data_IF_620575592535
#
_entry.id   IF_620575592535
#
_cell.length_a   1.000
_cell.length_b   1.000
_cell.length_c   1.000
_cell.angle_alpha   90.00
_cell.angle_beta   90.00
_cell.angle_gamma   90.00
#
_symmetry.space_group_name_H-M   'P 1'
#
loop_
_entity.id
_entity.type
_entity.pdbx_description
1 polymer ?
#
# COMPACT_ATOMS: atom_id res chain seq x y z
N UNK A 1 4.14 4.77 -24.41
CA UNK A 1 5.05 5.18 -23.31
C UNK A 1 4.68 3.96 -22.61
N UNK A 2 5.07 3.49 -21.74
CA UNK A 2 4.96 2.23 -20.81
C UNK A 2 4.03 1.99 -20.03
N UNK A 3 3.06 3.36 -19.92
CA UNK A 3 1.52 2.41 -19.73
C UNK A 3 0.63 2.02 -20.60
N UNK A 4 1.04 2.91 -22.11
CA UNK A 4 0.31 2.04 -23.11
C UNK A 4 0.58 0.24 -23.41
N UNK A 5 2.09 0.25 -23.11
CA UNK A 5 2.08 -1.32 -23.43
C UNK A 5 1.37 -1.71 -22.30
N UNK A 6 1.37 -1.79 -21.18
CA UNK A 6 0.48 -2.11 -20.16
C UNK A 6 -1.31 -2.82 -20.73
N UNK A 7 -1.49 -0.95 -20.76
CA UNK A 7 -2.97 -1.36 -21.37
C UNK A 7 -3.22 -2.25 -22.43
N UNK A 8 -2.46 -2.58 -23.43
CA UNK A 8 -2.60 -3.37 -24.54
C UNK A 8 -1.86 -4.50 -23.98
N UNK A 9 -1.87 -5.37 -22.70
CA UNK A 9 -1.68 -6.78 -22.90
C UNK A 9 -2.24 -7.04 -21.49
N UNK A 10 -3.61 -6.48 -21.33
CA UNK A 10 -4.45 -6.44 -20.37
C UNK A 10 -5.49 -7.44 -21.32
N UNK A 11 -5.43 -8.85 -21.07
CA UNK A 11 -6.55 -9.57 -21.92
C UNK A 11 -7.58 -9.88 -21.65
N UNK A 12 -8.88 -9.28 -21.99
CA UNK A 12 -9.97 -9.73 -22.91
C UNK A 12 -10.82 -11.07 -22.45
N UNK A 13 -10.06 -12.37 -22.69
CA UNK A 13 -10.41 -13.40 -21.52
C UNK A 13 -9.06 -14.35 -21.28
N UNK A 14 -10.04 -15.32 -20.59
CA UNK A 14 -10.98 -15.42 -19.79
C UNK A 14 -11.85 -15.05 -18.92
N UNK A 15 -10.99 -14.02 -18.27
CA UNK A 15 -11.10 -12.85 -17.42
C UNK A 15 -10.87 -11.30 -18.03
N UNK A 16 -12.01 -10.70 -18.83
CA UNK A 16 -11.72 -9.55 -18.70
C UNK A 16 -11.11 -8.54 -17.86
N UNK A 17 -9.83 -7.89 -18.07
CA UNK A 17 -9.80 -7.04 -16.90
C UNK A 17 -8.67 -7.29 -16.28
N UNK A 18 -8.14 -6.61 -15.18
CA UNK A 18 -6.70 -6.90 -14.47
C UNK A 18 -5.31 -7.13 -15.51
N UNK A 19 -4.38 -6.89 -14.45
CA UNK A 19 -3.49 -6.76 -15.45
C UNK A 19 -2.39 -8.27 -14.54
N UNK A 20 -1.62 -8.82 -15.54
CA UNK A 20 -0.70 -9.76 -15.55
C UNK A 20 0.67 -9.29 -14.76
N UNK A 21 0.71 -10.33 -13.58
CA UNK A 21 1.99 -10.16 -12.68
C UNK A 21 3.28 -9.60 -13.77
N UNK A 22 3.33 -10.97 -14.58
CA UNK A 22 4.39 -11.09 -15.81
C UNK A 22 3.81 -10.71 -17.27
N UNK A 23 4.53 -9.89 -17.64
CA UNK A 23 4.15 -9.36 -19.32
C UNK A 23 3.70 -10.83 -20.07
N UNK A 24 2.87 -10.92 -20.54
CA UNK A 24 2.48 -12.08 -21.58
C UNK A 24 2.84 -13.48 -21.11
N UNK A 25 2.65 -13.69 -19.82
CA UNK A 25 2.83 -14.83 -19.33
C UNK A 25 1.25 -15.38 -18.40
N UNK A 26 0.58 -15.63 -18.96
CA UNK A 26 -0.61 -16.08 -18.52
C UNK A 26 -0.91 -17.40 -17.18
N UNK A 27 -0.06 -18.18 -17.19
CA UNK A 27 0.04 -19.16 -16.15
C UNK A 27 0.71 -18.45 -14.48
N UNK A 28 1.34 -16.85 -14.84
CA UNK A 28 1.54 -16.25 -13.89
C UNK A 28 0.46 -15.61 -13.18
N UNK A 29 -0.42 -15.36 -13.81
CA UNK A 29 -1.92 -15.10 -13.30
C UNK A 29 -1.79 -13.55 -12.99
N UNK A 30 -3.02 -12.63 -12.47
CA UNK A 30 -3.12 -11.22 -12.47
C UNK A 30 -3.09 -11.05 -10.99
N UNK A 31 -2.43 -10.06 -10.43
CA UNK A 31 -2.39 -9.52 -8.81
C UNK A 31 -2.82 -8.49 -8.67
N UNK A 32 -3.34 -8.14 -7.47
CA UNK A 32 -3.56 -6.94 -7.11
C UNK A 32 -2.46 -5.88 -6.98
N UNK A 33 -1.66 -5.87 -6.82
CA UNK A 33 -0.06 -5.21 -6.41
C UNK A 33 -0.11 -4.55 -8.62
N UNK A 34 -0.14 -5.64 -9.26
CA UNK A 34 -0.01 -4.87 -10.53
C UNK A 34 -1.06 -4.44 -11.13
N UNK A 35 -2.78 -4.92 -10.93
CA UNK A 35 -3.38 -3.89 -10.55
C UNK A 35 -3.35 -2.28 -10.13
N UNK A 36 -3.48 -2.15 -8.89
CA UNK A 36 -2.89 -1.25 -8.10
C UNK A 36 -2.23 -0.14 -8.60
N UNK A 37 -1.15 -0.55 -9.01
CA UNK A 37 -0.21 0.16 -9.78
C UNK A 37 -0.55 0.53 -10.74
N UNK A 38 -0.95 -0.10 -12.17
CA UNK A 38 -1.86 0.35 -13.21
C UNK A 38 -2.48 1.30 -13.19
N UNK A 39 -3.52 1.02 -11.75
CA UNK A 39 -5.01 1.98 -11.94
C UNK A 39 -4.10 3.23 -11.60
N UNK A 40 -3.53 3.48 -10.46
CA UNK A 40 -2.52 4.78 -10.19
C UNK A 40 -1.92 5.39 -10.87
N UNK A 41 -1.24 4.88 -11.82
CA UNK A 41 -0.58 5.46 -12.86
C UNK A 41 -1.21 5.71 -14.24
N UNK A 42 -2.34 5.13 -14.73
CA UNK A 42 -3.21 5.51 -15.55
C UNK A 42 -4.19 6.59 -15.15
N UNK A 43 -4.67 6.89 -13.78
CA UNK A 43 -5.10 7.79 -13.27
C UNK A 43 -4.43 9.19 -13.46
N UNK A 44 -2.87 9.23 -13.06
CA UNK A 44 -2.14 10.25 -12.93
C UNK A 44 -1.66 10.35 -14.07
N UNK A 45 -1.76 9.72 -15.13
CA UNK A 45 -1.81 9.59 -16.82
C UNK A 45 -3.10 10.83 -17.27
N UNK A 46 -3.95 10.54 -16.48
CA UNK A 46 -5.06 11.38 -17.01
C UNK A 46 -4.92 12.72 -16.65
N UNK A 47 -4.76 12.92 -15.08
CA UNK A 47 -4.52 13.78 -14.36
C UNK A 47 -3.80 15.15 -15.33
N UNK A 48 -2.49 14.51 -16.01
CA UNK A 48 -2.00 15.61 -16.27
C UNK A 48 -2.40 15.73 -18.15
N UNK A 49 -2.81 14.48 -19.03
CA UNK A 49 -2.90 14.67 -20.24
C UNK A 49 -4.16 14.81 -20.48
N UNK A 50 -5.04 14.62 -19.26
CA UNK A 50 -6.85 14.92 -19.97
C UNK A 50 -7.46 13.67 -20.94
N UNK A 51 -6.17 12.67 -21.76
CA UNK A 51 -7.08 11.79 -22.13
C UNK A 51 -7.67 10.68 -21.82
N UNK A 52 -9.05 11.00 -22.12
CA UNK A 52 -9.63 9.97 -21.52
C UNK A 52 -9.64 8.75 -21.35
N UNK A 53 -9.01 7.91 -22.29
CA UNK A 53 -9.00 6.63 -22.30
C UNK A 53 -8.20 5.97 -21.09
N UNK A 54 -6.75 6.70 -20.51
CA UNK A 54 -6.13 6.52 -19.43
C UNK A 54 -7.19 6.45 -18.52
N UNK A 55 -8.25 7.22 -17.83
CA UNK A 55 -9.27 7.41 -16.82
C UNK A 55 -9.63 5.72 -17.19
N UNK A 56 -10.42 5.39 -18.16
CA UNK A 56 -11.26 3.97 -18.69
C UNK A 56 -10.59 3.25 -18.44
N UNK A 57 -9.20 2.88 -19.05
CA UNK A 57 -8.72 2.05 -17.99
C UNK A 57 -8.37 1.60 -16.85
N UNK A 58 -8.27 2.89 -15.79
CA UNK A 58 -7.99 2.73 -14.28
C UNK A 58 -9.74 2.52 -14.01
N UNK A 59 -10.41 2.60 -14.36
CA UNK A 59 -11.46 2.31 -13.93
C UNK A 59 -12.12 0.88 -14.17
N UNK A 60 -11.42 0.11 -15.41
CA UNK A 60 -11.72 -0.82 -15.82
C UNK A 60 -11.29 -2.10 -15.17
N UNK A 61 -10.03 -1.35 -15.01
CA UNK A 61 -8.81 -2.93 -14.03
C UNK A 61 -9.73 -2.39 -12.14
N UNK A 62 -9.55 -1.31 -11.79
CA UNK A 62 -10.66 -1.03 -10.79
C UNK A 62 -11.64 -1.95 -10.65
N UNK A 63 -12.94 -1.71 -11.41
CA UNK A 63 -14.02 -2.93 -11.56
C UNK A 63 -13.76 -4.13 -11.55
N UNK A 64 -12.44 -4.48 -12.05
CA UNK A 64 -12.12 -6.15 -12.25
C UNK A 64 -12.04 -6.32 -11.29
N UNK A 65 -10.66 -5.44 -10.17
CA UNK A 65 -10.56 -5.82 -8.87
C UNK A 65 -11.93 -6.29 -7.75
N UNK A 66 -12.88 -5.36 -8.24
CA UNK A 66 -14.56 -5.53 -7.26
C UNK A 66 -14.98 -7.17 -7.44
N UNK A 67 -15.11 -7.39 -8.88
CA UNK A 67 -15.53 -8.91 -9.24
C UNK A 67 -14.42 -10.02 -9.12
N UNK A 68 -13.47 -9.84 -8.83
CA UNK A 68 -12.49 -10.75 -8.83
C UNK A 68 -12.46 -11.58 -7.61
N UNK A 69 -13.06 -11.44 -6.40
CA UNK A 69 -12.64 -11.76 -5.06
C UNK A 69 -11.36 -11.52 -4.81
N UNK A 70 -10.56 -10.23 -5.06
CA UNK A 70 -9.60 -10.01 -4.24
C UNK A 70 -9.24 -9.39 -3.49
N UNK A 71 -10.64 -8.90 -2.61
CA UNK A 71 -11.58 -8.42 -1.95
C UNK A 71 -12.52 -8.70 -0.97
N UNK A 72 -12.36 -8.02 0.12
CA UNK A 72 -13.86 -8.76 0.81
C UNK A 72 -14.40 -7.04 1.41
N UNK A 73 -15.33 -7.69 2.26
CA UNK A 73 -16.24 -6.20 2.94
C UNK A 73 -15.78 -5.46 3.46
N UNK A 74 -14.45 -5.78 4.36
CA UNK A 74 -13.98 -5.29 5.15
C UNK A 74 -12.81 -3.72 4.60
N UNK A 75 -12.96 -4.11 3.21
CA UNK A 75 -11.95 -3.59 2.52
C UNK A 75 -10.54 -3.82 2.66
N UNK A 76 -10.33 -5.59 2.83
CA UNK A 76 -9.38 -5.87 2.56
C UNK A 76 -8.79 -6.10 1.48
N UNK A 77 -7.45 -5.93 0.65
CA UNK A 77 -6.97 -6.24 0.10
C UNK A 77 -6.51 -8.03 -0.66
N UNK A 78 -6.58 -8.92 -1.15
CA UNK A 78 -5.99 -9.72 -1.23
C UNK A 78 -4.77 -9.77 -2.07
N UNK A 79 -3.65 -10.77 -3.07
CA UNK A 79 -2.64 -10.70 -3.31
C UNK A 79 -3.44 -11.34 -4.81
N UNK A 80 -4.70 -11.55 -5.29
CA UNK A 80 -5.03 -11.91 -6.46
C UNK A 80 -6.72 -13.07 -5.80
N UNK A 81 -7.61 -13.17 -7.14
CA UNK A 81 -8.42 -14.26 -7.26
C UNK A 81 -8.05 -15.05 -6.48
N UNK A 82 -9.50 -15.69 -5.86
CA UNK A 82 -9.05 -16.73 -4.43
C UNK A 82 -8.65 -17.91 -4.96
N UNK A 83 -7.31 -18.35 -4.39
CA UNK A 83 -6.56 -19.64 -3.48
C UNK A 83 -5.71 -19.26 -3.09
N UNK A 84 -4.94 -20.16 -2.18
CA UNK A 84 -4.27 -19.67 -0.64
C UNK A 84 -3.13 -19.27 -0.71
N UNK A 85 -2.18 -18.56 -0.14
CA UNK A 85 -1.33 -18.61 0.19
C UNK A 85 -0.87 -17.04 0.50
N UNK A 86 -0.53 -16.42 1.74
CA UNK A 86 -0.90 -15.17 2.03
C UNK A 86 0.66 -14.76 0.58
N UNK A 87 -0.11 -12.95 0.90
CA UNK A 87 0.96 -12.44 0.16
C UNK A 87 -0.02 -10.92 -0.26
N UNK A 88 0.27 -9.81 0.55
CA UNK A 88 0.53 -8.48 0.50
C UNK A 88 -0.15 -7.55 -0.54
N UNK A 89 -1.26 -6.67 -0.85
CA UNK A 89 -1.36 -5.24 -1.21
C UNK A 89 -1.50 -4.29 -0.38
N UNK A 90 -1.16 -4.23 1.05
CA UNK A 90 -1.11 -3.39 2.06
C UNK A 90 -1.30 -1.89 2.30
N UNK A 91 -1.64 -1.60 1.09
CA UNK A 91 -1.76 -0.41 1.08
C UNK A 91 -1.60 0.76 -0.30
N UNK A 92 -1.53 0.05 -1.41
CA UNK A 92 -0.99 0.13 -2.78
C UNK A 92 -2.27 0.79 -3.36
N UNK A 93 -3.40 0.32 -2.80
CA UNK A 93 -4.55 0.24 -3.46
C UNK A 93 -5.43 1.91 -2.83
N UNK A 94 -5.02 2.15 -1.56
CA UNK A 94 -5.03 3.50 -1.37
C UNK A 94 -4.75 4.61 -2.41
N UNK A 95 -3.84 4.42 -2.66
CA UNK A 95 -3.02 5.62 -3.45
C UNK A 95 -3.62 5.55 -4.84
N UNK A 96 -4.48 4.39 -5.57
CA UNK A 96 -5.23 3.45 -6.89
C UNK A 96 -6.45 4.95 -6.41
N UNK A 97 -7.22 4.31 -5.04
CA UNK A 97 -9.06 4.60 -4.57
C UNK A 97 -8.28 6.11 -4.49
N UNK A 98 -7.23 6.97 -3.76
CA UNK A 98 -7.25 8.68 -3.70
C UNK A 98 -7.21 9.25 -5.23
N UNK A 99 -6.16 8.73 -6.29
CA UNK A 99 -6.19 9.30 -7.34
C UNK A 99 -7.72 9.24 -7.93
N UNK A 100 -8.13 7.93 -7.95
CA UNK A 100 -9.85 7.76 -9.27
C UNK A 100 -10.41 8.37 -8.39
N UNK A 101 -10.75 8.90 -6.80
CA UNK A 101 -11.42 10.23 -6.11
C UNK A 101 -11.34 11.46 -6.70
N UNK A 102 -9.63 11.88 -7.20
CA UNK A 102 -9.23 13.53 -6.87
C UNK A 102 -9.51 13.64 -8.31
N UNK A 103 -9.67 12.60 -9.28
CA UNK A 103 -9.73 12.71 -11.19
C UNK A 103 -11.00 12.54 -11.24
N UNK A 104 -12.46 11.89 -10.21
CA UNK A 104 -13.71 11.86 -11.19
C UNK A 104 -14.83 12.45 -10.09
N UNK A 105 -14.27 12.96 -8.48
CA UNK A 105 -14.93 13.14 -7.85
C UNK A 105 -15.81 12.37 -7.12
N UNK A 106 -16.14 10.55 -7.59
CA UNK A 106 -16.80 10.05 -7.19
C UNK A 106 -16.05 9.35 -5.43
N UNK A 107 -17.31 9.65 -4.35
CA UNK A 107 -16.91 9.35 -3.53
C UNK A 107 -17.42 7.93 -3.16
N UNK A 108 -17.69 6.88 -3.86
CA UNK A 108 -17.36 5.51 -3.49
C UNK A 108 -15.31 4.98 -3.64
N UNK A 109 -14.88 5.79 -4.19
CA UNK A 109 -13.37 5.41 -4.39
C UNK A 109 -13.20 6.21 -2.91
N UNK A 110 -13.00 7.16 -2.66
CA UNK A 110 -12.84 7.84 -1.41
C UNK A 110 -13.34 7.17 -0.07
N UNK A 111 -14.65 6.10 0.26
CA UNK A 111 -15.18 5.23 0.67
C UNK A 111 -14.17 3.84 0.91
N UNK A 112 -14.37 3.51 -0.10
CA UNK A 112 -13.54 2.04 -0.35
C UNK A 112 -12.06 2.55 -0.24
N UNK A 113 -11.12 3.43 0.00
CA UNK A 113 -10.05 4.13 0.34
C UNK A 113 -9.98 4.21 2.10
N UNK A 114 -11.24 4.78 2.05
CA UNK A 114 -11.48 5.06 4.18
C UNK A 114 -11.60 3.68 4.84
N UNK A 115 -12.30 2.53 3.94
CA UNK A 115 -12.60 1.39 4.89
C UNK A 115 -11.36 0.57 4.66
N UNK A 116 -10.31 0.57 3.39
CA UNK A 116 -8.94 0.40 3.75
C UNK A 116 -7.88 0.30 4.48
N UNK A 117 -8.28 1.71 4.87
CA UNK A 117 -7.32 2.33 5.35
C UNK A 117 -7.48 2.42 7.02
N UNK A 118 -8.75 2.42 7.49
CA UNK A 118 -9.69 1.56 8.45
C UNK A 118 -8.70 0.01 8.91
N UNK A 119 -9.04 -0.38 7.95
CA UNK A 119 -8.69 -1.87 8.01
C UNK A 119 -6.99 -2.14 8.72
N UNK A 120 -6.19 -1.00 7.94
CA UNK A 120 -5.19 -1.16 8.09
C UNK A 120 -4.78 -0.20 9.50
N UNK A 121 -5.39 -0.05 10.49
CA UNK A 121 -5.22 0.26 11.76
C UNK A 121 -5.96 -0.59 12.80
N UNK A 122 -6.61 -1.52 12.02
CA UNK A 122 -7.48 -2.07 13.10
C UNK A 122 -7.61 -3.79 12.85
N UNK A 123 -7.60 -4.09 11.85
CA UNK A 123 -7.41 -5.71 11.84
C UNK A 123 -6.00 -6.27 11.86
N UNK A 124 -6.15 -7.45 13.17
CA UNK A 124 -4.78 -8.12 13.31
C UNK A 124 -3.86 -8.47 12.24
N UNK A 125 -4.68 -8.69 10.90
CA UNK A 125 -3.25 -9.34 9.99
C UNK A 125 -2.49 -7.87 9.68
N UNK A 126 -2.59 -7.03 9.98
CA UNK A 126 -2.02 -5.54 9.69
C UNK A 126 -1.49 -4.89 10.62
N UNK A 127 -2.05 -5.09 11.86
CA UNK A 127 -1.96 -4.06 12.94
C UNK A 127 -1.41 -5.03 14.29
N UNK A 128 -0.60 -5.11 14.41
CA UNK A 128 0.13 -5.36 15.93
C UNK A 128 0.46 -4.49 17.09
N UNK A 129 -0.15 -4.28 18.14
CA UNK A 129 -0.30 -3.22 19.49
C UNK A 129 -0.70 -2.16 18.67
N UNK A 130 -0.92 -1.50 17.90
CA UNK A 130 -1.32 0.14 17.03
C UNK A 130 -0.14 -0.12 15.98
N UNK A 131 0.73 -1.20 15.60
CA UNK A 131 2.01 -1.01 14.98
C UNK A 131 1.55 -1.69 13.55
N UNK A 132 1.67 -1.02 11.83
CA UNK A 132 1.46 -1.76 10.96
C UNK A 132 2.91 -2.76 11.35
N UNK A 133 1.81 -4.10 10.72
CA UNK A 133 2.71 -5.50 10.66
C UNK A 133 2.85 -6.50 9.56
N UNK A 134 3.81 -6.65 8.98
CA UNK A 134 3.92 -7.45 7.95
C UNK A 134 4.01 -9.19 8.76
N UNK A 135 3.31 -10.18 8.43
CA UNK A 135 3.41 -11.00 8.62
C UNK A 135 4.53 -12.61 7.89
N UNK A 136 4.55 -11.51 6.70
CA UNK A 136 6.18 -12.54 5.78
C UNK A 136 7.57 -12.24 6.56
N UNK A 137 7.24 -10.70 7.15
CA UNK A 137 8.63 -10.18 7.35
C UNK A 137 8.57 -9.61 8.82
N UNK A 138 7.37 -9.57 9.78
CA UNK A 138 7.83 -9.06 11.04
C UNK A 138 7.63 -10.29 12.18
N UNK A 139 7.34 -11.88 11.60
CA UNK A 139 7.54 -12.93 12.54
C UNK A 139 8.81 -13.50 12.47
N UNK A 140 9.00 -14.30 13.61
CA UNK A 140 10.82 -15.33 14.17
C UNK A 140 10.83 -15.40 13.13
N UNK A 141 10.55 -15.81 11.49
CA UNK A 141 10.69 -16.24 10.33
C UNK A 141 11.87 -15.65 9.72
N UNK A 142 12.25 -13.94 9.93
CA UNK A 142 12.65 -13.07 9.20
C UNK A 142 14.53 -12.82 9.30
N UNK A 143 14.47 -13.92 10.38
CA UNK A 143 16.49 -13.45 10.26
C UNK A 143 17.01 -14.53 9.56
N UNK A 144 16.52 -15.51 8.87
CA UNK A 144 16.81 -16.58 8.01
C UNK A 144 17.20 -16.12 6.50
N UNK A 145 18.38 -16.29 6.13
CA UNK A 145 18.64 -15.91 4.58
C UNK A 145 18.26 -16.62 3.35
N UNK A 146 16.45 -16.78 3.45
CA UNK A 146 16.03 -17.61 2.57
C UNK A 146 14.99 -16.70 2.48
N UNK A 147 14.31 -15.50 2.76
CA UNK A 147 13.29 -14.43 2.11
C UNK A 147 13.60 -13.18 1.48
N UNK A 148 12.55 -12.68 0.52
CA UNK A 148 12.71 -11.47 -0.59
C UNK A 148 12.66 -10.32 0.56
N UNK A 149 13.91 -9.44 -0.43
CA UNK A 149 14.07 -8.18 0.26
C UNK A 149 12.66 -7.23 -0.39
N UNK A 150 12.06 -7.69 -1.37
CA UNK A 150 10.46 -6.77 -1.54
C UNK A 150 9.98 -6.73 -0.27
N UNK A 151 9.89 -7.56 0.55
CA UNK A 151 8.53 -7.81 1.65
C UNK A 151 9.13 -6.88 2.47
N UNK A 152 10.48 -6.15 3.03
CA UNK A 152 11.21 -5.16 3.38
C UNK A 152 10.50 -3.86 3.03
N UNK A 153 10.27 -3.69 2.08
CA UNK A 153 9.68 -2.76 1.34
C UNK A 153 8.83 -2.09 1.85
N UNK A 154 7.30 -2.94 2.05
CA UNK A 154 5.94 -3.08 1.93
C UNK A 154 5.37 -2.14 2.94
N UNK A 155 5.23 -2.33 4.39
CA UNK A 155 5.11 -0.92 5.10
C UNK A 155 5.43 0.23 4.54
N UNK A 156 6.90 0.24 4.36
CA UNK A 156 6.85 1.64 3.39
C UNK A 156 6.15 2.46 2.36
N UNK A 157 5.91 1.64 1.55
CA UNK A 157 4.85 1.47 0.71
C UNK A 157 3.53 1.78 0.92
N UNK A 158 3.33 1.15 2.01
CA UNK A 158 1.84 1.21 2.87
C UNK A 158 1.58 2.49 3.19
N UNK A 159 2.60 3.28 3.92
CA UNK A 159 2.75 4.59 4.71
C UNK A 159 2.83 5.63 3.86
N UNK A 160 3.38 5.33 2.14
CA UNK A 160 3.44 6.48 1.42
C UNK A 160 1.85 6.67 0.48
N UNK A 161 1.36 4.97 0.63
CA UNK A 161 0.05 5.33 -0.14
C UNK A 161 -1.05 5.77 0.78
N UNK A 162 -1.05 6.06 1.88
CA UNK A 162 -1.39 6.52 2.78
C UNK A 162 -2.02 8.10 2.67
N UNK A 163 -0.08 8.55 2.83
CA UNK A 163 -0.14 10.08 2.13
C UNK A 163 -1.16 10.15 1.24
N UNK A 164 -0.70 9.52 0.24
CA UNK A 164 -1.44 10.06 -1.31
C UNK A 164 -2.79 10.04 -1.11
N UNK A 165 -3.28 9.07 -0.62
CA UNK A 165 -4.97 8.70 -0.52
C UNK A 165 -5.44 10.23 0.55
N UNK A 166 -4.60 10.32 1.76
CA UNK A 166 -5.32 11.27 2.58
C UNK A 166 -4.92 13.19 1.99
N UNK A 167 -3.75 12.97 0.67
CA UNK A 167 -3.81 13.83 0.05
C UNK A 167 -4.75 14.32 -0.97
N UNK A 168 -4.73 13.56 -1.60
CA UNK A 168 -6.49 13.44 -2.68
C UNK A 168 -8.05 13.61 -1.78
N UNK A 169 -8.30 12.63 -0.66
CA UNK A 169 -9.64 12.79 0.51
C UNK A 169 -9.34 14.36 0.51
N UNK A 170 -8.18 14.85 1.28
CA UNK A 170 -8.11 16.26 1.92
C UNK A 170 -9.38 16.70 2.41
N UNK A 171 -9.49 15.67 3.30
CA UNK A 171 -10.84 15.49 4.03
C UNK A 171 -10.12 16.16 5.81
N UNK A 172 -10.10 16.83 6.64
CA UNK A 172 -9.72 17.40 8.16
C UNK A 172 -10.62 16.25 9.17
N UNK A 173 -11.30 15.52 8.92
CA UNK A 173 -11.90 14.80 9.56
C UNK A 173 -11.27 13.14 9.50
N UNK A 174 -11.62 13.05 8.19
CA UNK A 174 -10.66 11.38 8.02
C UNK A 174 -9.02 11.63 8.23
N UNK A 175 -8.31 12.83 7.80
CA UNK A 175 -7.16 13.04 8.46
C UNK A 175 -6.85 12.69 9.69
N UNK A 176 -7.78 13.66 10.68
CA UNK A 176 -7.69 13.27 12.16
C UNK A 176 -8.01 12.17 12.96
N UNK A 177 -8.73 11.37 12.29
CA UNK A 177 -9.23 10.37 12.78
C UNK A 177 -7.90 9.21 12.44
N UNK A 178 -7.05 9.46 11.87
CA UNK A 178 -5.74 8.47 11.48
C UNK A 178 -4.28 8.92 12.16
N UNK A 179 -4.27 10.03 12.32
CA UNK A 179 -3.49 10.97 12.65
C UNK A 179 -2.80 10.43 14.18
N UNK A 180 -2.86 9.94 15.10
CA UNK A 180 -2.80 9.19 16.26
C UNK A 180 -1.79 7.88 15.61
N UNK A 181 -2.84 7.25 14.60
CA UNK A 181 -2.04 6.17 14.20
C UNK A 181 -0.84 6.43 13.41
N UNK A 182 -0.79 7.08 12.69
CA UNK A 182 0.11 7.62 11.68
C UNK A 182 1.45 7.95 12.88
N UNK A 183 1.14 8.95 13.94
CA UNK A 183 2.18 8.91 14.49
C UNK A 183 2.82 8.23 15.51
N UNK A 184 2.43 7.07 15.92
CA UNK A 184 2.20 5.43 16.48
C UNK A 184 3.70 5.23 15.60
N UNK A 185 3.27 4.63 14.25
CA UNK A 185 4.20 4.39 13.31
C UNK A 185 5.64 4.34 13.84
N UNK A 186 6.08 6.08 13.89
CA UNK A 186 7.36 6.37 13.92
C UNK A 186 7.80 6.39 15.13
N UNK A 187 6.98 6.34 16.69
CA UNK A 187 7.11 5.97 17.60
C UNK A 187 7.92 5.29 17.91
N UNK A 188 7.01 3.79 17.14
CA UNK A 188 7.51 2.12 17.31
C UNK A 188 8.45 2.00 16.59
N UNK A 189 8.88 2.59 15.29
CA UNK A 189 10.12 2.79 14.56
C UNK A 189 11.41 3.19 15.50
N UNK A 190 11.36 4.40 16.13
CA UNK A 190 12.41 4.68 16.71
C UNK A 190 12.57 3.76 18.27
N UNK A 191 11.75 3.08 18.92
CA UNK A 191 11.40 2.48 19.80
C UNK A 191 12.28 1.18 19.87
N UNK A 192 11.70 0.27 18.49
CA UNK A 192 11.90 -1.07 18.19
C UNK A 192 12.93 -1.38 17.34
N UNK A 193 12.87 -0.80 16.26
CA UNK A 193 13.62 -1.12 15.19
C UNK A 193 15.28 0.13 14.65
N UNK A 194 15.48 1.05 15.15
CA UNK A 194 16.50 2.56 15.27
C UNK A 194 17.37 1.13 16.32
N UNK A 195 18.90 1.29 15.59
CA UNK A 195 20.01 0.66 16.33
C UNK A 195 20.59 2.14 17.37
N UNK A 196 21.78 1.75 17.56
CA UNK A 196 22.15 2.37 18.40
C UNK A 196 24.25 2.90 18.15
N UNK A 197 24.36 1.72 16.95
CA UNK A 197 25.00 2.02 16.93
C UNK A 197 25.30 2.86 15.59
N UNK A 198 24.78 3.03 14.81
CA UNK A 198 24.88 4.04 13.52
C UNK A 198 23.26 4.68 13.03
N UNK A 199 22.26 4.58 14.33
CA UNK A 199 21.11 4.73 14.10
C UNK A 199 20.64 4.00 13.14
N UNK A 200 20.48 3.06 12.30
CA UNK A 200 20.34 2.32 11.52
C UNK A 200 19.07 1.91 11.62
N UNK A 201 18.05 1.97 10.60
CA UNK A 201 16.36 1.39 11.06
C UNK A 201 16.51 0.21 10.48
N UNK A 202 16.03 -1.09 11.46
CA UNK A 202 15.55 -2.64 10.75
C UNK A 202 14.19 -2.58 10.37
N UNK A 203 14.48 -3.62 10.26
CA UNK A 203 12.48 -4.03 9.38
C UNK A 203 11.05 -4.33 10.40
N UNK A 204 12.24 -4.77 11.36
CA UNK A 204 10.74 -5.06 12.15
C UNK A 204 10.42 -3.90 13.48
N UNK A 205 9.13 -2.77 13.32
CA UNK A 205 8.42 -2.23 13.94
C UNK A 205 7.65 -2.60 15.35
N UNK A 206 7.43 -3.51 15.30
CA UNK A 206 6.45 -4.20 16.19
C UNK A 206 6.97 -4.18 17.56
N UNK A 207 8.40 -4.49 17.76
CA UNK A 207 9.23 -5.26 19.18
C UNK A 207 11.32 -4.79 18.79
N UNK A 208 11.61 -4.90 19.73
CA UNK A 208 13.01 -5.05 19.50
C UNK A 208 13.55 -6.65 19.18
N UNK A 209 14.49 -6.65 19.01
CA UNK A 209 15.42 -8.25 18.66
C UNK A 209 16.03 -8.18 17.49
N UNK A 210 15.59 -9.18 16.98
CA UNK A 210 16.32 -9.58 15.86
C UNK A 210 15.94 -8.55 14.51
N UNK A 211 16.98 -8.17 13.59
CA UNK A 211 16.03 -6.90 13.20
C UNK A 211 17.23 -7.75 11.68
N UNK A 212 17.22 -6.99 10.32
CA UNK A 212 17.73 -6.87 9.15
C UNK A 212 17.49 -5.46 8.83
N UNK A 213 19.25 -4.78 9.14
CA UNK A 213 19.30 -3.64 8.22
C UNK A 213 19.92 -3.46 6.55
N UNK A 214 19.50 -2.62 6.05
CA UNK A 214 19.91 -2.03 4.61
C UNK A 214 18.82 -1.28 4.12
N UNK A 215 19.44 -1.15 3.24
CA UNK A 215 18.25 -0.37 1.75
C UNK A 215 16.56 -0.30 2.55
N UNK A 216 16.36 -1.43 2.05
CA UNK A 216 14.85 -1.30 1.96
C UNK A 216 14.20 -1.03 3.31
N UNK A 217 14.67 -1.46 4.54
CA UNK A 217 14.10 -0.89 5.65
C UNK A 217 14.30 0.57 6.15
N UNK A 218 15.22 1.10 5.42
CA UNK A 218 15.62 2.45 5.63
C UNK A 218 14.82 3.19 4.91
N UNK A 219 14.42 2.60 3.48
CA UNK A 219 13.48 3.40 2.72
C UNK A 219 12.24 3.35 3.63
N UNK A 220 11.70 2.38 3.93
CA UNK A 220 10.38 2.12 4.91
C UNK A 220 10.03 3.23 5.68
N UNK A 221 11.18 2.95 7.01
CA UNK A 221 11.47 4.32 7.64
C UNK A 221 11.08 5.77 7.31
N UNK A 222 11.93 5.96 6.19
CA UNK A 222 11.58 6.99 5.55
C UNK A 222 9.98 7.45 5.07
N UNK A 223 9.09 6.62 4.26
CA UNK A 223 7.81 6.91 4.25
C UNK A 223 6.94 6.98 5.43
N UNK A 224 7.41 6.27 6.55
CA UNK A 224 6.46 6.38 7.41
C UNK A 224 6.90 7.80 8.22
N UNK A 225 8.04 8.45 8.60
CA UNK A 225 8.62 9.22 9.01
C UNK A 225 8.04 10.55 7.76
N UNK A 226 7.80 10.63 6.69
CA UNK A 226 7.14 11.57 5.65
C UNK A 226 5.44 11.65 6.34
N UNK A 227 5.11 10.36 6.34
CA UNK A 227 3.42 10.18 6.56
C UNK A 227 3.08 11.38 7.70
N UNK A 228 4.17 10.50 8.70
CA UNK A 228 4.23 11.15 10.20
C UNK A 228 4.08 13.09 10.30
N UNK A 229 5.38 12.99 9.74
CA UNK A 229 5.50 14.48 9.59
C UNK A 229 4.38 15.40 9.08
N UNK A 230 3.51 15.29 8.60
CA UNK A 230 2.68 15.66 7.34
C UNK A 230 1.35 15.10 7.94
N UNK A 231 1.00 14.13 8.17
CA UNK A 231 -0.22 13.61 9.02
C UNK A 231 -0.36 13.30 10.06
N UNK A 232 0.93 13.10 10.79
CA UNK A 232 0.71 12.34 12.31
C UNK A 232 0.18 13.76 13.23
N UNK A 233 -0.14 13.22 13.88
CA UNK A 233 -0.55 13.76 15.59
C UNK A 233 0.79 14.86 16.30
N UNK A 234 0.44 15.92 16.41
CA UNK A 234 1.91 16.54 17.06
C UNK A 234 1.96 15.98 18.31
N UNK A 235 2.34 14.80 18.28
CA UNK A 235 2.79 14.47 20.10
C UNK A 235 4.39 14.86 20.86
N UNK A 236 4.99 15.78 20.23
CA UNK A 236 5.88 16.30 20.51
C UNK A 236 7.83 14.97 20.55
N UNK A 237 7.20 13.86 19.97
CA UNK A 237 8.12 12.83 20.04
C UNK A 237 8.89 12.69 18.40
N UNK A 238 8.77 13.53 17.42
CA UNK A 238 9.40 13.62 16.15
C UNK A 238 10.00 14.81 16.26
N UNK A 239 11.86 14.61 17.07
CA UNK A 239 12.85 15.32 16.46
C UNK A 239 13.94 14.14 15.62
N UNK A 240 14.26 14.84 14.67
CA UNK A 240 14.94 13.93 14.16
C UNK A 240 16.17 13.84 14.58
#
# INVERSE_FOLDING_TARGET
>A
MFIDVVASSIPEDPCPGGVWWVPDTPSKGKNTITAALFIHASTMYYSITKTASYLTNAQTVYNWIQKSGANNSDGIYFDGPQSPNCGFTKGEMLAAMGALYAATGDKDYLNAGNATLHALTTSADFNVNGTLFEHTCDADECTGGNKNDNAWAFKGIAMRSVQYFLDAANDPAITSLYSPWIAFQATSINANAKNTDNDDIGNVWTRRGAQVFGASPMGMAVNAANAAVKYGANDGTFVC
#
